data_IF_814598037692
#
_entry.id   IF_814598037692
#
_cell.length_a   1.000
_cell.length_b   1.000
_cell.length_c   1.000
_cell.angle_alpha   90.00
_cell.angle_beta   90.00
_cell.angle_gamma   90.00
#
_symmetry.space_group_name_H-M   'P 1'
#
loop_
_entity.id
_entity.type
_entity.pdbx_description
1 polymer ?
#
# COMPACT_ATOMS: atom_id res chain seq x y z
N UNK A 1 32.53 2.05 97.01
CA UNK A 1 32.78 3.19 95.42
C UNK A 1 32.94 2.14 94.20
N UNK A 2 32.77 3.17 92.73
CA UNK A 2 33.23 2.93 91.88
C UNK A 2 34.02 1.61 90.90
N UNK A 3 34.21 1.56 90.05
CA UNK A 3 33.57 1.46 88.23
C UNK A 3 33.38 0.40 87.60
N UNK A 4 33.05 -0.25 86.61
CA UNK A 4 32.82 0.10 85.55
C UNK A 4 33.88 0.32 84.14
N UNK A 5 33.98 -0.74 83.43
CA UNK A 5 33.50 -1.32 82.14
C UNK A 5 34.13 -1.84 80.81
N UNK A 6 33.63 -2.83 80.01
CA UNK A 6 33.72 -3.40 79.08
C UNK A 6 34.56 -2.78 77.95
N UNK A 7 34.66 -2.91 76.62
CA UNK A 7 34.83 -4.63 75.99
C UNK A 7 36.12 -3.88 74.72
N UNK A 8 36.42 -5.25 73.61
CA UNK A 8 35.63 -6.32 72.90
C UNK A 8 36.21 -7.20 71.94
N UNK A 9 36.39 -8.31 71.56
CA UNK A 9 37.12 -9.09 70.57
C UNK A 9 36.60 -8.83 68.75
N UNK A 10 37.52 -9.16 68.21
CA UNK A 10 36.76 -9.97 66.44
C UNK A 10 37.82 -11.09 66.03
N UNK A 11 37.02 -11.96 65.34
CA UNK A 11 38.11 -12.92 64.38
C UNK A 11 36.63 -13.28 63.15
N UNK A 12 37.61 -14.12 61.99
CA UNK A 12 37.11 -14.28 61.24
C UNK A 12 37.14 -15.89 60.75
N UNK A 13 36.34 -16.27 60.23
CA UNK A 13 35.95 -17.37 59.50
C UNK A 13 35.38 -17.81 58.04
N UNK A 14 36.22 -18.46 57.52
CA UNK A 14 34.85 -18.45 56.11
C UNK A 14 34.39 -19.83 55.95
N UNK A 15 33.56 -20.04 55.48
CA UNK A 15 32.90 -21.23 55.11
C UNK A 15 31.83 -21.04 53.68
N UNK A 16 31.52 -21.78 53.03
CA UNK A 16 31.28 -21.85 51.38
C UNK A 16 29.81 -22.83 51.82
N UNK A 17 29.04 -22.21 51.22
CA UNK A 17 27.37 -22.66 50.72
C UNK A 17 27.64 -22.92 49.08
N UNK A 18 26.99 -24.04 48.74
CA UNK A 18 26.97 -24.91 47.70
C UNK A 18 25.73 -24.47 46.94
N UNK A 19 25.86 -24.14 45.70
CA UNK A 19 24.77 -23.59 44.59
C UNK A 19 23.39 -24.56 44.84
N UNK A 20 22.59 -23.77 44.81
CA UNK A 20 20.99 -24.00 44.48
C UNK A 20 20.64 -23.02 43.14
N UNK A 21 20.98 -23.84 42.40
CA UNK A 21 20.12 -24.00 40.63
C UNK A 21 18.86 -23.72 41.00
N UNK A 22 18.30 -22.68 41.10
CA UNK A 22 17.31 -22.40 40.84
C UNK A 22 16.49 -22.70 39.35
N UNK A 23 16.76 -23.64 39.23
CA UNK A 23 15.60 -23.25 37.71
C UNK A 23 14.29 -22.99 38.02
N UNK A 24 14.36 -21.68 37.91
CA UNK A 24 13.13 -20.99 37.44
C UNK A 24 11.92 -21.38 36.41
N UNK A 25 10.93 -22.67 36.13
CA UNK A 25 10.27 -23.20 35.49
C UNK A 25 9.95 -21.95 34.84
N UNK A 26 9.97 -20.94 34.37
CA UNK A 26 9.08 -20.42 33.27
C UNK A 26 8.21 -20.58 32.66
N UNK A 27 7.14 -20.91 33.22
CA UNK A 27 6.34 -21.19 32.37
C UNK A 27 5.62 -19.93 31.54
N UNK A 28 6.65 -19.90 31.19
CA UNK A 28 6.09 -18.34 29.73
C UNK A 28 4.55 -19.03 29.11
N UNK A 29 3.78 -18.68 29.93
CA UNK A 29 2.03 -18.83 28.97
C UNK A 29 2.11 -17.90 27.89
N UNK A 30 1.92 -18.85 26.90
CA UNK A 30 1.44 -18.49 25.63
C UNK A 30 0.91 -16.66 25.60
N UNK A 31 0.52 -16.10 26.31
CA UNK A 31 -0.38 -14.85 26.62
C UNK A 31 -0.40 -13.86 25.63
N UNK A 32 -0.63 -13.51 24.18
CA UNK A 32 -1.09 -12.51 23.86
C UNK A 32 -1.16 -11.45 24.05
N UNK A 33 -0.78 -10.19 24.57
CA UNK A 33 -0.96 -9.01 24.49
C UNK A 33 -2.17 -7.92 23.25
N UNK A 34 -2.72 -7.47 23.95
CA UNK A 34 -3.41 -6.85 22.29
C UNK A 34 -3.09 -5.22 22.86
N UNK A 35 -2.73 -4.76 21.76
CA UNK A 35 -2.33 -3.51 21.35
C UNK A 35 -2.91 -2.41 20.56
N UNK A 36 -3.48 -1.22 20.67
CA UNK A 36 -3.86 -0.37 19.53
C UNK A 36 -2.45 0.05 18.35
N UNK A 37 -2.55 -0.15 17.38
CA UNK A 37 -1.95 0.21 15.93
C UNK A 37 -1.48 2.04 16.15
N UNK A 38 -0.54 2.49 17.58
CA UNK A 38 -0.92 3.95 17.20
C UNK A 38 1.04 4.11 17.47
N UNK A 39 1.52 5.04 17.33
CA UNK A 39 3.23 5.82 17.23
C UNK A 39 3.77 5.45 18.81
N UNK A 40 2.75 5.04 19.92
CA UNK A 40 3.50 4.72 20.78
C UNK A 40 4.26 3.16 21.01
N UNK A 41 3.08 2.22 19.80
CA UNK A 41 3.81 0.99 19.87
C UNK A 41 4.13 0.77 18.52
N UNK A 42 4.06 1.26 17.90
CA UNK A 42 4.28 1.04 16.37
C UNK A 42 4.80 2.31 15.49
N UNK A 43 5.53 1.88 14.65
CA UNK A 43 6.11 3.26 13.80
C UNK A 43 4.69 2.72 12.62
N UNK A 44 4.21 4.22 12.11
CA UNK A 44 3.40 3.91 11.30
C UNK A 44 3.87 4.07 10.14
N UNK A 45 3.39 3.95 8.02
CA UNK A 45 4.39 3.66 7.77
C UNK A 45 3.67 4.59 6.27
N UNK A 46 4.08 5.30 5.85
CA UNK A 46 2.81 6.25 5.05
C UNK A 46 2.10 6.93 5.75
N UNK A 47 0.95 7.83 4.68
CA UNK A 47 -0.34 7.89 5.13
C UNK A 47 -1.34 7.19 5.85
N UNK A 48 -1.38 7.43 7.23
CA UNK A 48 -2.45 6.06 7.78
C UNK A 48 -3.77 6.61 8.81
N UNK A 49 -4.78 6.86 9.02
CA UNK A 49 -5.87 7.39 9.61
C UNK A 49 -6.37 7.02 10.84
N UNK A 50 -6.25 7.91 11.87
CA UNK A 50 -6.96 7.11 13.48
C UNK A 50 -8.58 7.10 12.75
N UNK A 51 -9.27 6.60 13.34
CA UNK A 51 -10.62 6.43 13.76
C UNK A 51 -10.99 5.13 14.89
N UNK A 52 -11.46 6.37 15.64
CA UNK A 52 -12.02 5.57 17.02
C UNK A 52 -10.49 4.56 17.37
N UNK A 53 -11.01 3.45 17.69
CA UNK A 53 -9.98 2.24 18.49
C UNK A 53 -9.02 2.36 16.86
N UNK A 54 -9.36 2.45 15.71
CA UNK A 54 -8.93 1.32 14.37
C UNK A 54 -7.71 2.40 13.56
N UNK A 55 -6.82 1.97 13.31
CA UNK A 55 -5.96 2.57 12.41
C UNK A 55 -6.43 2.03 10.84
N UNK A 56 -6.51 2.86 10.29
CA UNK A 56 -6.82 2.85 8.73
C UNK A 56 -5.69 2.97 7.64
N UNK A 57 -5.51 2.19 7.00
CA UNK A 57 -4.16 2.25 5.55
C UNK A 57 -4.98 2.39 4.63
N UNK A 58 -4.51 3.05 3.65
CA UNK A 58 -4.83 3.97 2.85
C UNK A 58 -4.06 3.66 0.93
N UNK A 59 -3.23 3.95 1.11
CA UNK A 59 -2.27 3.87 -0.61
C UNK A 59 -1.31 2.78 -0.46
N UNK A 60 -0.96 2.46 -1.34
CA UNK A 60 0.00 0.98 -1.69
C UNK A 60 1.38 1.08 -0.48
N UNK A 61 2.10 0.30 -0.01
CA UNK A 61 2.54 0.02 0.86
C UNK A 61 2.53 0.70 2.34
N UNK A 62 1.27 1.17 2.57
CA UNK A 62 1.04 2.05 4.15
C UNK A 62 0.61 0.61 4.54
N UNK A 63 1.37 1.21 6.04
CA UNK A 63 1.70 0.13 6.93
C UNK A 63 1.50 0.44 8.26
N UNK A 64 2.35 -0.69 8.76
CA UNK A 64 3.20 -0.82 10.79
C UNK A 64 4.53 -1.52 10.89
N UNK A 65 5.16 -0.81 11.71
CA UNK A 65 6.69 -1.70 11.82
C UNK A 65 6.68 -1.81 13.50
N UNK A 66 7.30 -2.90 14.26
CA UNK A 66 7.77 -2.91 15.48
C UNK A 66 8.60 -3.74 15.36
N UNK A 67 9.32 -3.28 16.61
CA UNK A 67 10.34 -4.77 17.12
C UNK A 67 9.47 -5.23 18.80
N UNK A 68 9.73 -6.48 18.75
CA UNK A 68 9.34 -7.33 19.76
C UNK A 68 10.39 -8.58 19.86
N UNK A 69 10.55 -9.13 21.01
CA UNK A 69 11.20 -10.30 21.97
C UNK A 69 10.26 -11.12 21.73
N UNK A 70 9.17 -11.65 21.53
CA UNK A 70 8.09 -12.55 21.17
C UNK A 70 8.15 -13.34 20.47
N UNK A 71 7.75 -14.71 20.37
CA UNK A 71 7.65 -15.44 19.33
C UNK A 71 5.74 -15.51 18.17
N UNK A 72 5.20 -14.76 18.43
CA UNK A 72 3.87 -14.89 18.12
C UNK A 72 3.50 -13.03 17.49
N UNK A 73 2.96 -13.21 16.42
CA UNK A 73 2.56 -11.61 16.58
C UNK A 73 0.79 -12.37 15.54
N UNK A 74 -0.22 -11.26 15.92
CA UNK A 74 -1.45 -11.35 14.93
C UNK A 74 -2.05 -10.29 15.08
N UNK A 75 -2.40 -10.02 13.51
CA UNK A 75 -2.92 -8.38 13.29
C UNK A 75 -4.42 -9.00 13.09
N UNK A 76 -4.84 -7.99 13.80
CA UNK A 76 -6.69 -7.96 13.70
C UNK A 76 -7.12 -7.31 12.60
N UNK A 77 -7.35 -7.44 11.35
CA UNK A 77 -7.29 -6.77 10.26
C UNK A 77 -8.75 -6.78 8.99
N UNK A 78 -9.68 -5.11 8.99
CA UNK A 78 -10.70 -5.32 8.36
C UNK A 78 -10.54 -4.62 7.16
N UNK A 79 -11.23 -4.84 6.23
CA UNK A 79 -11.65 -4.43 4.94
C UNK A 79 -12.69 -3.04 4.77
N UNK A 80 -12.19 -2.31 3.68
CA UNK A 80 -13.56 -1.78 3.54
C UNK A 80 -14.25 -2.40 2.08
N UNK A 81 -15.41 -2.21 1.56
CA UNK A 81 -15.85 -2.50 0.39
C UNK A 81 -14.98 -2.73 -0.56
N UNK A 82 -14.69 -4.21 -0.95
CA UNK A 82 -13.75 -4.95 -1.90
C UNK A 82 -12.88 -5.55 -0.89
N UNK A 83 -12.22 -6.33 -1.50
CA UNK A 83 -10.76 -6.68 -1.38
C UNK A 83 -9.39 -5.65 -1.27
N UNK A 84 -8.63 -5.68 -0.31
CA UNK A 84 -7.70 -5.72 -0.25
C UNK A 84 -6.13 -6.69 -0.20
N UNK A 85 -4.81 -6.77 -0.65
CA UNK A 85 -4.07 -7.42 -0.50
C UNK A 85 -3.03 -7.02 0.39
N UNK A 86 -2.29 -7.52 1.20
CA UNK A 86 -1.46 -6.92 2.06
C UNK A 86 -0.11 -8.32 1.96
N UNK A 87 0.98 -7.31 3.08
CA UNK A 87 1.85 -8.79 3.02
C UNK A 87 3.21 -8.10 4.44
N UNK A 88 3.17 -9.31 4.75
CA UNK A 88 3.66 -9.72 6.33
C UNK A 88 5.00 -9.88 6.05
N UNK A 89 5.99 -9.09 6.95
CA UNK A 89 7.58 -8.97 6.62
C UNK A 89 7.96 -9.56 8.45
N UNK A 90 8.68 -9.97 8.97
CA UNK A 90 9.80 -10.57 9.78
C UNK A 90 10.80 -10.24 9.39
N UNK A 91 11.77 -9.66 9.99
CA UNK A 91 13.19 -9.16 10.09
C UNK A 91 13.80 -8.97 8.55
N UNK A 92 13.14 -8.68 7.62
CA UNK A 92 12.66 -7.57 6.33
C UNK A 92 12.16 -8.52 5.19
N UNK A 93 12.07 -10.08 5.88
CA UNK A 93 11.72 -10.78 4.84
C UNK A 93 10.05 -11.05 4.86
N UNK A 94 9.71 -11.22 3.57
CA UNK A 94 7.99 -11.25 3.12
C UNK A 94 8.23 -12.62 3.79
N UNK A 95 6.99 -12.89 4.64
CA UNK A 95 6.79 -14.43 5.31
C UNK A 95 5.52 -15.09 5.11
N UNK A 96 4.45 -13.91 4.86
CA UNK A 96 3.36 -14.06 4.41
C UNK A 96 2.30 -13.04 3.66
N UNK A 97 1.22 -13.11 2.24
CA UNK A 97 1.22 -12.35 2.27
C UNK A 97 -0.48 -12.52 1.90
N UNK A 98 -1.80 -12.27 1.22
CA UNK A 98 -2.67 -12.59 0.73
C UNK A 98 -3.54 -11.23 1.03
N UNK A 99 -5.24 -11.83 0.64
CA UNK A 99 -5.81 -10.65 0.54
C UNK A 99 -7.06 -10.74 1.86
N UNK A 100 -7.39 -9.71 2.50
CA UNK A 100 -8.20 -9.13 3.02
C UNK A 100 -9.44 -8.80 2.61
N UNK A 101 -10.52 -9.39 3.19
CA UNK A 101 -11.67 -8.99 2.52
C UNK A 101 -13.10 -8.26 3.45
N UNK A 102 -13.87 -7.65 3.04
CA UNK A 102 -14.71 -7.26 3.83
C UNK A 102 -16.06 -7.77 3.89
N UNK A 103 -15.75 -8.65 4.75
CA UNK A 103 -17.02 -8.95 6.18
C UNK A 103 -17.39 -9.14 7.15
N UNK A 104 -15.90 -9.29 8.44
CA UNK A 104 -15.29 -9.30 9.60
C UNK A 104 -14.23 -8.80 9.49
N UNK A 105 -13.46 -8.38 10.67
CA UNK A 105 -12.08 -8.74 11.32
C UNK A 105 -11.33 -10.39 11.28
N UNK A 106 -10.30 -10.15 9.97
CA UNK A 106 -9.39 -11.15 10.17
C UNK A 106 -8.29 -11.29 10.64
N UNK A 107 -7.68 -12.45 11.24
CA UNK A 107 -6.41 -12.58 12.23
C UNK A 107 -5.79 -13.03 11.30
N UNK A 108 -4.60 -12.05 11.66
CA UNK A 108 -3.65 -12.60 10.76
C UNK A 108 -2.05 -12.94 11.61
N UNK A 109 -2.36 -14.51 11.88
CA UNK A 109 -1.08 -14.72 12.46
C UNK A 109 0.57 -14.67 11.89
N UNK A 110 1.48 -14.68 12.36
CA UNK A 110 2.30 -14.92 12.10
C UNK A 110 3.51 -15.49 13.22
N UNK A 111 4.21 -16.46 13.16
CA UNK A 111 5.36 -17.24 13.57
C UNK A 111 6.98 -16.52 13.93
N UNK A 112 7.53 -15.95 14.73
CA UNK A 112 8.55 -15.37 14.92
C UNK A 112 9.56 -16.20 15.56
N UNK A 113 10.73 -15.94 14.89
CA UNK A 113 12.09 -16.32 15.26
C UNK A 113 12.47 -16.09 17.27
N UNK A 114 13.51 -16.61 17.62
CA UNK A 114 13.71 -16.75 19.11
C UNK A 114 14.58 -15.52 19.00
N UNK A 115 14.41 -14.49 20.03
CA UNK A 115 15.07 -13.46 20.38
C UNK A 115 14.69 -12.12 19.49
N UNK A 116 15.03 -10.86 19.36
CA UNK A 116 14.45 -9.55 18.98
C UNK A 116 13.54 -9.68 17.83
N UNK A 117 12.50 -9.43 17.00
CA UNK A 117 12.30 -9.22 15.49
C UNK A 117 11.43 -8.38 15.50
N UNK A 118 11.93 -7.73 14.51
CA UNK A 118 11.16 -6.84 13.81
C UNK A 118 10.00 -7.60 12.81
N UNK A 119 8.98 -6.63 12.92
CA UNK A 119 7.77 -7.35 12.41
C UNK A 119 7.20 -6.19 11.99
N UNK A 120 6.44 -6.32 10.42
CA UNK A 120 5.66 -5.04 9.74
C UNK A 120 4.74 -5.73 9.20
N UNK A 121 3.64 -5.04 9.03
CA UNK A 121 2.55 -5.75 7.97
C UNK A 121 2.31 -4.31 6.80
N UNK A 122 2.15 -4.46 5.44
CA UNK A 122 1.95 -3.29 4.68
C UNK A 122 0.84 -3.91 4.35
N UNK A 123 -0.20 -2.85 3.58
CA UNK A 123 -1.04 -3.01 2.07
C UNK A 123 -0.43 -2.95 0.89
N UNK A 124 -0.52 -3.79 0.17
CA UNK A 124 0.09 -4.16 -1.57
C UNK A 124 -0.79 -3.96 -2.19
N UNK A 125 -2.21 -3.83 -2.50
CA UNK A 125 -2.53 -2.80 -3.41
C UNK A 125 -2.77 -1.25 -3.25
N UNK A 126 -3.33 -0.56 -4.43
CA UNK A 126 -3.91 0.72 -4.37
C UNK A 126 -5.15 1.08 -3.37
N UNK A 127 -5.31 2.29 -2.84
CA UNK A 127 -6.36 2.63 -2.37
C UNK A 127 -7.52 2.47 -3.19
N UNK A 128 -7.63 2.72 -4.40
CA UNK A 128 -8.48 3.14 -5.41
C UNK A 128 -9.78 2.11 -5.28
N UNK A 129 -9.37 0.70 -5.06
CA UNK A 129 -10.53 -0.37 -4.70
C UNK A 129 -11.12 -0.74 -3.46
N UNK A 130 -9.77 -0.29 -2.84
CA UNK A 130 -9.90 -0.69 -1.33
C UNK A 130 -9.09 -0.26 -0.25
N UNK A 131 -9.45 -0.17 1.18
CA UNK A 131 -8.52 0.40 2.13
C UNK A 131 -8.81 -0.51 3.41
N UNK A 132 -7.93 -0.76 4.07
CA UNK A 132 -7.73 -2.05 5.31
C UNK A 132 -7.83 -1.11 6.23
N UNK A 133 -8.03 -1.46 8.07
CA UNK A 133 -8.01 -0.89 9.11
C UNK A 133 -7.38 -1.97 9.70
N UNK A 134 -6.55 -1.61 11.24
CA UNK A 134 -6.11 -2.70 11.87
C UNK A 134 -6.51 -1.77 13.10
N UNK A 135 -7.56 -2.79 13.55
CA UNK A 135 -8.06 -2.70 14.71
C UNK A 135 -7.77 -3.23 15.95
N UNK A 136 -6.46 -4.16 16.14
CA UNK A 136 -5.83 -3.89 17.03
C UNK A 136 -4.40 -5.30 16.60
N UNK A 137 -3.55 -5.01 16.87
CA UNK A 137 -2.58 -6.47 16.95
C UNK A 137 -1.99 -6.66 18.25
N UNK A 138 -1.94 -8.23 18.16
CA UNK A 138 -1.00 -8.58 19.46
C UNK A 138 0.26 -9.43 19.71
N UNK A 139 0.60 -9.49 20.07
CA UNK A 139 2.17 -10.32 20.94
C UNK A 139 2.14 -11.07 22.23
N UNK A 140 3.03 -11.58 22.34
CA UNK A 140 3.82 -12.64 23.59
C UNK A 140 4.65 -11.88 24.14
N UNK A 141 4.69 -10.72 24.09
CA UNK A 141 5.68 -9.49 24.40
C UNK A 141 5.30 -7.96 24.48
N UNK A 142 6.36 -7.44 24.61
CA UNK A 142 5.72 -5.61 24.18
C UNK A 142 6.40 -5.28 23.12
N UNK A 143 5.52 -4.24 22.21
CA UNK A 143 5.71 -4.18 21.32
C UNK A 143 6.98 -2.77 21.62
N UNK A 144 7.43 -2.37 20.53
CA UNK A 144 7.71 -0.73 20.34
C UNK A 144 8.19 -0.30 18.96
N UNK A 145 7.65 1.08 18.42
CA UNK A 145 8.14 1.53 16.85
C UNK A 145 9.67 1.14 16.79
N UNK A 146 9.97 0.56 15.44
CA UNK A 146 11.06 0.97 15.08
C UNK A 146 12.06 2.38 15.08
N UNK A 147 12.93 2.59 15.40
CA UNK A 147 13.55 3.95 15.09
C UNK A 147 13.65 4.68 13.43
N UNK A 148 13.26 6.25 13.48
CA UNK A 148 13.16 6.47 12.32
C UNK A 148 14.77 6.73 11.08
N UNK A 149 14.30 6.42 10.82
CA UNK A 149 15.20 6.07 8.94
C UNK A 149 15.97 7.35 9.03
N UNK A 150 17.29 6.89 8.50
CA UNK A 150 18.35 8.33 8.29
C UNK A 150 17.78 9.09 7.35
N UNK A 151 17.08 8.36 6.48
CA UNK A 151 16.47 9.01 5.09
C UNK A 151 15.00 8.72 4.98
N UNK A 152 14.45 9.44 4.17
CA UNK A 152 12.32 9.82 4.16
C UNK A 152 12.14 10.17 3.34
N UNK A 153 11.06 9.08 2.19
CA UNK A 153 11.28 9.79 0.93
C UNK A 153 9.17 9.70 0.73
N UNK A 154 8.88 10.56 0.03
CA UNK A 154 7.52 10.06 -0.40
C UNK A 154 7.31 9.92 -1.90
N UNK A 155 6.68 8.66 -2.67
CA UNK A 155 6.55 8.96 -4.03
C UNK A 155 5.18 9.38 -4.40
N UNK A 156 5.17 10.01 -5.64
CA UNK A 156 4.00 10.71 -6.02
C UNK A 156 3.74 9.81 -7.35
N UNK A 157 2.59 9.44 -7.56
CA UNK A 157 2.53 8.73 -8.78
C UNK A 157 1.50 8.17 -10.07
N UNK A 158 1.71 7.22 -10.87
CA UNK A 158 0.29 6.40 -11.15
C UNK A 158 0.46 5.43 -11.09
N UNK A 159 0.15 4.14 -11.66
CA UNK A 159 -0.03 2.71 -11.98
C UNK A 159 1.07 2.18 -11.53
N UNK A 160 2.47 2.62 -12.00
CA UNK A 160 3.83 2.46 -12.31
C UNK A 160 4.07 2.47 -10.86
N UNK A 161 3.40 3.16 -10.19
CA UNK A 161 3.98 3.36 -8.58
C UNK A 161 3.41 2.28 -7.48
N UNK A 162 1.65 2.08 -8.05
CA UNK A 162 0.85 1.10 -7.41
C UNK A 162 1.49 -0.01 -7.59
N UNK A 163 2.02 -0.37 -8.76
CA UNK A 163 2.86 -2.10 -8.94
C UNK A 163 1.44 -2.78 -9.53
N UNK A 164 0.82 -2.06 -10.41
CA UNK A 164 -0.38 -2.53 -11.32
C UNK A 164 -0.23 -3.75 -11.67
N UNK A 165 -0.89 -5.04 -11.63
CA UNK A 165 -1.02 -6.15 -12.53
C UNK A 165 1.12 -6.54 -12.43
N UNK A 166 1.86 -6.05 -11.63
CA UNK A 166 3.60 -6.77 -11.83
C UNK A 166 3.38 -7.99 -11.87
N UNK A 167 2.49 -8.96 -10.95
CA UNK A 167 2.54 -9.95 -10.93
C UNK A 167 1.96 -11.14 -12.12
N UNK A 168 1.51 -10.43 -13.15
CA UNK A 168 0.87 -11.37 -14.16
C UNK A 168 1.49 -10.51 -15.25
N UNK A 169 2.02 -11.96 -16.22
CA UNK A 169 2.77 -11.12 -17.69
C UNK A 169 1.60 -10.68 -18.71
N UNK A 170 1.99 -10.01 -19.59
CA UNK A 170 0.64 -9.58 -20.71
C UNK A 170 -0.37 -10.62 -21.49
N UNK A 171 -1.49 -9.58 -21.65
CA UNK A 171 -2.50 -10.63 -21.86
C UNK A 171 -3.71 -11.32 -20.62
N UNK A 172 -3.13 -11.22 -19.09
CA UNK A 172 -3.74 -11.30 -18.35
C UNK A 172 -4.48 -9.93 -18.00
N UNK A 173 -5.75 -10.02 -17.35
CA UNK A 173 -6.40 -8.79 -16.55
C UNK A 173 -6.30 -8.25 -15.57
N UNK A 174 -6.43 -7.33 -15.31
CA UNK A 174 -5.80 -6.33 -14.15
C UNK A 174 -6.93 -6.89 -12.93
N UNK A 175 -5.90 -7.12 -11.79
CA UNK A 175 -6.95 -7.73 -10.53
C UNK A 175 -6.24 -6.92 -8.89
N UNK A 176 -6.94 -6.59 -8.14
CA UNK A 176 -6.07 -7.16 -7.04
C UNK A 176 -5.33 -7.85 -6.37
N UNK A 177 -5.32 -8.86 -6.90
CA UNK A 177 -4.23 -10.40 -6.66
C UNK A 177 -2.90 -10.71 -7.76
N UNK A 178 -3.02 -9.33 -8.84
CA UNK A 178 -1.69 -9.02 -9.66
C UNK A 178 -1.11 -7.68 -9.28
N UNK A 179 -1.42 -6.99 -8.28
CA UNK A 179 -0.86 -5.69 -7.92
C UNK A 179 -0.01 -6.35 -6.96
N UNK A 180 0.94 -5.36 -6.61
CA UNK A 180 1.80 -5.23 -5.60
C UNK A 180 3.10 -4.61 -5.39
N UNK A 181 2.73 -3.50 -4.55
CA UNK A 181 3.17 -2.36 -4.51
C UNK A 181 4.96 -2.63 -3.85
N UNK A 182 5.25 -4.01 -3.21
CA UNK A 182 6.98 -4.36 -2.49
C UNK A 182 7.60 -4.71 -4.18
N UNK A 183 6.98 -5.07 -5.19
CA UNK A 183 7.78 -5.25 -6.37
C UNK A 183 7.94 -3.89 -7.23
N UNK A 184 7.86 -2.77 -6.41
CA UNK A 184 8.14 -1.19 -7.70
C UNK A 184 8.95 -0.92 -7.45
N UNK A 185 9.44 -0.06 -8.58
CA UNK A 185 10.77 0.86 -8.24
C UNK A 185 10.97 1.59 -6.94
N UNK A 186 9.62 2.17 -6.78
CA UNK A 186 9.13 3.05 -5.64
C UNK A 186 9.69 2.40 -4.27
N UNK A 187 8.91 0.73 -3.80
CA UNK A 187 9.55 0.72 -2.95
C UNK A 187 11.02 0.04 -2.92
N UNK A 188 11.45 -0.93 -4.01
CA UNK A 188 12.82 -1.19 -3.88
C UNK A 188 13.86 -0.01 -3.84
N UNK A 189 14.20 1.05 -4.42
CA UNK A 189 14.54 2.70 -4.49
C UNK A 189 14.46 2.70 -2.53
N UNK A 190 13.18 2.83 -1.91
CA UNK A 190 13.33 2.81 -0.41
C UNK A 190 14.17 2.34 0.38
N UNK A 191 14.14 1.02 0.02
CA UNK A 191 14.86 -0.38 0.93
C UNK A 191 16.45 -0.65 0.49
N UNK A 192 17.00 0.26 -0.61
CA UNK A 192 17.72 0.44 -1.01
C UNK A 192 18.72 1.63 -0.55
N UNK A 193 17.92 2.11 0.30
CA UNK A 193 18.36 3.37 1.16
C UNK A 193 18.06 2.79 2.81
N UNK A 194 17.62 1.89 2.87
CA UNK A 194 16.70 2.10 4.55
C UNK A 194 15.92 2.94 5.46
N UNK A 195 15.52 3.69 3.87
CA UNK A 195 14.70 4.96 4.18
C UNK A 195 13.00 4.78 4.66
N UNK A 196 12.48 5.39 5.58
CA UNK A 196 11.55 5.77 5.95
C UNK A 196 10.27 6.03 4.58
N UNK A 197 9.03 5.50 4.29
CA UNK A 197 8.59 5.94 2.74
C UNK A 197 7.08 6.21 3.05
N UNK A 198 6.48 6.87 2.27
CA UNK A 198 5.39 7.10 1.57
C UNK A 198 4.23 7.36 0.47
N UNK A 199 3.57 6.82 0.29
CA UNK A 199 3.39 6.74 -1.54
C UNK A 199 1.74 7.36 -1.67
N UNK A 200 1.65 8.05 -2.73
CA UNK A 200 0.36 9.12 -2.89
C UNK A 200 0.32 8.68 -4.92
N UNK A 201 0.03 7.51 -4.61
CA UNK A 201 -0.33 7.17 -6.35
C UNK A 201 -1.61 6.66 -6.26
N UNK A 202 -1.98 6.57 -7.38
CA UNK A 202 -3.69 5.69 -8.13
C UNK A 202 -3.63 5.22 -9.80
N UNK A 203 -3.45 4.27 -9.96
CA UNK A 203 -3.92 3.99 -11.00
C UNK A 203 -4.61 4.91 -12.42
N UNK A 204 -4.09 5.16 -13.54
CA UNK A 204 -4.25 6.23 -14.44
C UNK A 204 -4.68 7.82 -14.23
N UNK A 205 -4.01 7.83 -13.12
CA UNK A 205 -3.82 9.51 -12.62
C UNK A 205 -3.06 10.11 -13.18
N UNK A 206 -3.10 11.39 -13.69
CA UNK A 206 -2.16 12.49 -13.83
C UNK A 206 -2.43 13.56 -13.07
N UNK A 207 -1.26 14.70 -13.75
CA UNK A 207 -1.32 16.16 -13.42
C UNK A 207 -2.52 16.76 -14.14
N UNK A 208 -2.38 17.01 -15.26
CA UNK A 208 -3.60 17.63 -16.03
C UNK A 208 -4.90 16.92 -16.19
N UNK A 209 -5.02 15.61 -16.76
CA UNK A 209 -5.66 14.41 -17.46
C UNK A 209 -5.08 13.59 -17.04
N UNK A 210 -6.18 12.54 -16.07
CA UNK A 210 -6.32 11.07 -15.81
C UNK A 210 -5.98 10.56 -17.28
N UNK A 211 -5.75 8.83 -17.77
CA UNK A 211 -5.36 8.57 -18.98
C UNK A 211 -7.05 8.55 -19.78
N UNK A 212 -6.60 8.73 -20.99
CA UNK A 212 -7.42 8.84 -21.76
C UNK A 212 -7.22 8.60 -22.98
N UNK A 213 -8.32 7.39 -23.43
CA UNK A 213 -8.23 6.59 -24.92
C UNK A 213 -9.13 7.71 -26.04
N UNK A 214 -9.76 8.34 -26.06
CA UNK A 214 -10.60 9.40 -26.58
C UNK A 214 -9.70 11.02 -27.12
N UNK A 215 -8.63 10.97 -26.29
CA UNK A 215 -8.12 12.52 -26.78
C UNK A 215 -8.75 13.51 -25.82
N UNK A 216 -9.99 13.45 -24.63
CA UNK A 216 -10.37 14.78 -24.19
C UNK A 216 -9.58 14.01 -22.59
N UNK A 217 -9.79 15.70 -22.05
CA UNK A 217 -9.70 15.89 -20.75
C UNK A 217 -9.91 14.53 -19.93
N UNK A 218 -9.19 13.71 -18.79
CA UNK A 218 -10.12 12.97 -17.60
C UNK A 218 -9.68 13.44 -16.20
N UNK A 219 -10.21 14.78 -15.75
CA UNK A 219 -10.49 15.54 -14.88
C UNK A 219 -10.73 14.48 -13.29
N UNK A 220 -11.24 13.48 -13.71
CA UNK A 220 -11.73 12.52 -12.80
C UNK A 220 -10.48 11.54 -11.95
N UNK A 221 -9.58 12.02 -12.73
CA UNK A 221 -8.49 11.28 -11.76
C UNK A 221 -7.04 12.15 -11.93
N UNK A 222 -7.36 13.50 -11.07
CA UNK A 222 -5.96 14.11 -11.37
C UNK A 222 -5.11 14.24 -9.96
N UNK A 223 -3.59 13.50 -10.05
CA UNK A 223 -3.30 13.95 -8.22
C UNK A 223 -3.56 15.29 -7.22
N UNK A 224 -3.56 16.68 -8.09
CA UNK A 224 -3.39 17.68 -7.45
C UNK A 224 -5.41 17.88 -6.78
N UNK A 225 -6.25 17.05 -7.00
CA UNK A 225 -7.09 17.16 -6.82
C UNK A 225 -7.48 16.58 -5.09
N UNK A 226 -6.56 15.56 -4.87
CA UNK A 226 -6.73 14.47 -4.10
C UNK A 226 -5.29 14.34 -2.85
N UNK A 227 -4.31 15.55 -3.49
CA UNK A 227 -2.65 15.52 -2.79
C UNK A 227 -2.76 15.94 -1.58
N UNK A 228 -3.55 16.70 -1.04
CA UNK A 228 -4.17 17.19 0.51
C UNK A 228 -5.46 16.13 1.05
N UNK A 229 -5.12 14.85 0.39
CA UNK A 229 -6.53 13.93 1.25
C UNK A 229 -5.45 12.58 2.06
N UNK A 230 -5.96 12.20 2.81
CA UNK A 230 -5.69 10.83 3.26
C UNK A 230 -5.38 9.42 2.32
N UNK A 231 -6.20 9.58 1.50
CA UNK A 231 -6.16 8.54 0.07
C UNK A 231 -7.39 8.97 -1.06
N UNK A 232 -6.99 8.71 -1.74
CA UNK A 232 -7.92 8.65 -3.03
C UNK A 232 -8.45 7.22 -2.75
N UNK A 233 -9.87 6.94 -2.57
CA UNK A 233 -11.09 6.00 -3.10
C UNK A 233 -12.17 5.77 -3.03
N UNK A 234 -12.41 5.20 -4.73
CA UNK A 234 -14.13 4.65 -4.36
C UNK A 234 -14.98 3.84 -3.38
N UNK A 235 -13.74 3.18 -2.43
CA UNK A 235 -14.04 2.56 -1.48
C UNK A 235 -15.04 3.08 -0.54
N UNK A 236 -15.99 2.67 -0.01
CA UNK A 236 -16.75 2.97 1.35
C UNK A 236 -15.97 1.87 2.88
N UNK A 237 -15.84 2.86 3.81
CA UNK A 237 -15.37 2.15 5.30
C UNK A 237 -16.19 2.32 6.26
N UNK A 238 -17.05 1.35 7.09
CA UNK A 238 -17.86 2.24 7.97
C UNK A 238 -18.92 2.87 7.34
N UNK A 239 -19.63 2.91 6.62
CA UNK A 239 -20.95 4.08 5.76
C UNK A 239 -20.14 5.03 5.61
N UNK A 240 -18.85 5.05 5.59
CA UNK A 240 -17.78 7.18 5.41
C UNK A 240 -17.20 6.43 4.05
N UNK A 241 -17.06 8.01 3.33
CA UNK A 241 -15.67 7.49 1.97
C UNK A 241 -14.74 8.50 2.69
N UNK A 242 -13.48 7.21 2.92
CA UNK A 242 -11.92 8.12 3.50
C UNK A 242 -11.53 8.62 2.69
N UNK A 243 -11.77 9.17 0.88
CA UNK A 243 -11.51 9.88 0.26
C UNK A 243 -12.05 11.02 1.07
N UNK A 244 -13.13 11.82 1.96
CA UNK A 244 -13.05 12.81 2.49
C UNK A 244 -11.91 13.54 3.55
N UNK A 245 -11.02 12.53 4.31
CA UNK A 245 -10.31 12.92 5.12
C UNK A 245 -9.22 13.41 4.59
N UNK A 246 -8.77 14.50 4.94
CA UNK A 246 -7.62 15.41 4.57
C UNK A 246 -6.24 14.84 5.46
N UNK A 247 -5.11 14.97 5.38
CA UNK A 247 -3.87 14.27 5.43
C UNK A 247 -3.39 15.64 6.44
N UNK A 248 -2.80 15.35 7.35
CA UNK A 248 -1.90 16.51 8.44
C UNK A 248 -0.49 16.19 7.94
N UNK A 249 -0.21 16.94 7.07
CA UNK A 249 1.49 16.79 6.44
C UNK A 249 2.06 16.94 7.51
N UNK A 250 2.31 17.68 8.71
CA UNK A 250 2.23 17.72 10.13
C UNK A 250 3.27 16.11 10.79
N UNK A 251 2.46 15.14 10.21
CA UNK A 251 2.72 14.07 10.14
C UNK A 251 3.95 13.07 9.58
N UNK A 252 3.87 13.60 8.31
CA UNK A 252 5.41 12.87 7.80
C UNK A 252 5.79 14.59 6.49
N UNK A 253 7.07 14.61 7.14
CA UNK A 253 7.64 15.79 6.07
C UNK A 253 8.87 14.95 5.68
N UNK A 254 9.42 14.40 4.43
CA UNK A 254 9.76 13.30 3.41
C UNK A 254 11.31 14.74 3.75
N UNK A 255 12.27 14.24 3.42
CA UNK A 255 13.69 14.10 3.09
C UNK A 255 13.54 14.83 1.51
N UNK A 256 13.30 13.58 0.77
CA UNK A 256 12.60 13.84 -0.52
C UNK A 256 11.43 13.47 -1.38
N UNK A 257 11.30 14.28 -1.71
CA UNK A 257 9.17 13.70 -2.44
C UNK A 257 9.46 13.49 -4.22
N UNK A 258 10.03 12.31 -4.72
CA UNK A 258 10.03 11.83 -6.05
C UNK A 258 8.08 11.74 -6.86
N UNK A 259 8.17 12.53 -8.13
CA UNK A 259 7.32 12.62 -8.80
C UNK A 259 7.34 12.08 -9.76
N UNK A 260 6.55 10.31 -9.91
CA UNK A 260 6.59 10.09 -11.53
C UNK A 260 4.73 10.27 -12.18
N UNK A 261 4.86 11.36 -12.84
CA UNK A 261 3.25 11.42 -13.35
C UNK A 261 3.63 12.35 -14.52
N UNK A 262 3.09 11.69 -15.56
CA UNK A 262 3.21 12.45 -16.79
C UNK A 262 2.74 11.17 -17.55
N UNK A 263 2.03 10.11 -17.76
CA UNK A 263 2.49 8.69 -18.33
C UNK A 263 0.88 9.02 -18.93
N UNK A 264 -0.09 9.02 -17.69
CA UNK A 264 -1.54 9.15 -18.10
C UNK A 264 -1.79 10.43 -19.07
N UNK A 265 -1.13 11.68 -18.65
CA UNK A 265 -1.62 13.30 -18.83
C UNK A 265 -0.88 13.08 -20.81
N UNK A 266 0.55 12.00 -21.14
CA UNK A 266 0.81 11.78 -22.47
C UNK A 266 -0.45 11.28 -22.99
N UNK A 267 -1.60 10.31 -22.68
CA UNK A 267 -2.50 9.80 -23.54
C UNK A 267 -3.45 11.11 -24.25
N UNK A 268 -3.71 11.81 -23.37
CA UNK A 268 -4.22 13.41 -23.54
C UNK A 268 -3.39 14.37 -24.28
N UNK A 269 -1.92 14.65 -23.92
CA UNK A 269 -1.32 15.40 -25.06
C UNK A 269 -1.22 14.90 -26.39
N UNK A 270 -0.23 14.04 -26.47
CA UNK A 270 -0.04 13.32 -27.92
C UNK A 270 1.17 13.99 -28.75
N UNK A 271 1.91 14.45 -27.56
CA UNK A 271 2.59 15.90 -28.54
C UNK A 271 1.84 16.80 -29.32
N UNK A 272 0.96 16.99 -29.01
CA UNK A 272 0.19 18.31 -29.06
C UNK A 272 0.60 19.71 -28.69
N UNK A 273 1.18 20.62 -29.30
CA UNK A 273 2.21 21.76 -28.08
C UNK A 273 1.53 22.36 -27.54
N UNK A 274 -0.02 22.70 -27.85
CA UNK A 274 -0.93 23.68 -26.89
C UNK A 274 -1.13 22.85 -25.83
N UNK A 275 -1.38 21.50 -25.39
CA UNK A 275 -2.29 20.50 -24.92
C UNK A 275 -0.64 20.53 -24.02
N UNK A 276 0.53 20.43 -24.45
CA UNK A 276 2.22 20.30 -23.56
C UNK A 276 2.51 21.60 -22.90
N UNK A 277 1.85 22.96 -23.57
CA UNK A 277 1.87 23.92 -22.82
C UNK A 277 1.26 23.84 -21.26
N UNK A 278 -0.21 23.21 -21.88
CA UNK A 278 -1.05 23.18 -20.09
C UNK A 278 -0.68 22.30 -19.70
N UNK A 279 0.01 20.93 -19.48
CA UNK A 279 0.66 20.54 -18.84
C UNK A 279 1.85 20.62 -17.82
N UNK A 280 2.52 21.36 -18.70
CA UNK A 280 3.36 22.26 -17.94
C UNK A 280 3.24 23.36 -17.16
N UNK A 281 2.15 23.90 -17.41
CA UNK A 281 1.23 24.96 -16.47
C UNK A 281 0.90 24.40 -15.68
N UNK A 282 0.16 23.01 -16.08
CA UNK A 282 -0.71 22.06 -14.57
C UNK A 282 0.44 21.66 -13.63
N UNK A 283 1.65 21.59 -14.02
CA UNK A 283 3.07 20.49 -13.57
C UNK A 283 3.66 21.49 -12.55
N UNK A 284 3.97 22.79 -13.37
CA UNK A 284 4.52 23.80 -12.39
C UNK A 284 3.09 24.78 -11.18
N UNK A 285 2.29 24.65 -11.19
CA UNK A 285 1.40 24.47 -9.72
C UNK A 285 1.19 23.34 -9.23
N UNK A 286 1.46 22.46 -9.47
CA UNK A 286 1.50 21.20 -8.79
C UNK A 286 2.74 20.98 -7.62
N UNK A 287 4.03 21.79 -8.49
CA UNK A 287 5.08 21.96 -7.82
C UNK A 287 4.92 22.87 -6.49
N UNK A 288 4.22 23.77 -6.88
CA UNK A 288 3.75 24.70 -6.19
C UNK A 288 2.95 24.38 -4.63
N UNK A 289 1.95 23.30 -4.92
CA UNK A 289 1.54 22.96 -3.95
C UNK A 289 2.12 22.08 -2.91
N UNK A 290 3.22 21.29 -4.21
CA UNK A 290 3.63 20.14 -3.13
C UNK A 290 5.04 20.82 -2.22
N UNK A 291 5.63 22.09 -2.49
CA UNK A 291 6.09 22.78 -1.55
C UNK A 291 5.66 23.60 -0.39
N UNK A 292 3.96 23.89 -0.86
CA UNK A 292 3.54 25.06 -0.08
C UNK A 292 2.84 23.42 1.02
N UNK A 293 2.65 22.26 1.07
CA UNK A 293 2.63 21.41 2.15
C UNK A 293 3.85 20.36 2.89
N UNK A 294 5.25 21.05 2.09
CA UNK A 294 6.50 20.31 2.17
C UNK A 294 7.52 21.42 1.93
N UNK A 295 7.54 22.40 2.68
CA UNK A 295 8.35 23.38 3.08
C UNK A 295 9.89 22.89 2.30
N UNK A 296 10.65 22.06 2.95
CA UNK A 296 11.80 21.58 3.01
C UNK A 296 12.17 20.91 2.12
N UNK A 297 11.46 19.66 1.67
CA UNK A 297 12.32 18.76 1.12
C UNK A 297 12.44 19.03 -0.44
N UNK A 298 13.28 17.73 -0.81
CA UNK A 298 14.05 17.98 -1.99
C UNK A 298 12.76 17.57 -3.28
N UNK A 299 12.56 18.10 -4.62
CA UNK A 299 11.75 17.43 -5.02
C UNK A 299 12.19 16.86 -6.35
N UNK A 300 12.15 15.54 -6.71
CA UNK A 300 12.71 15.10 -8.12
C UNK A 300 11.61 14.47 -8.90
N UNK A 301 11.43 15.20 -10.25
CA UNK A 301 10.73 14.92 -10.73
C UNK A 301 11.43 14.14 -12.22
N UNK A 302 9.91 12.60 -12.37
CA UNK A 302 11.06 11.58 -12.93
C UNK A 302 9.60 11.11 -14.36
N UNK A 303 9.83 10.87 -15.55
CA UNK A 303 9.23 10.32 -16.34
C UNK A 303 10.47 9.47 -16.56
N UNK A 304 9.56 8.16 -17.65
CA UNK A 304 10.46 7.11 -18.46
C UNK A 304 10.07 5.99 -18.89
N UNK A 305 9.35 5.26 -17.61
CA UNK A 305 9.56 3.89 -17.69
C UNK A 305 8.47 3.00 -18.70
N UNK A 306 7.95 4.45 -19.08
CA UNK A 306 6.63 3.46 -20.00
C UNK A 306 6.35 4.94 -21.08
N UNK A 307 6.95 5.75 -21.11
CA UNK A 307 7.24 6.94 -22.16
C UNK A 307 7.93 7.96 -21.65
N UNK A 308 8.80 8.60 -22.40
CA UNK A 308 9.30 9.70 -22.20
C UNK A 308 9.03 11.00 -22.81
N UNK A 309 7.90 11.34 -23.32
CA UNK A 309 7.44 11.97 -24.38
C UNK A 309 6.92 13.74 -23.84
N UNK A 310 6.40 13.67 -22.64
CA UNK A 310 6.25 14.44 -21.63
C UNK A 310 8.24 15.21 -20.73
N UNK A 311 9.08 14.10 -20.51
CA UNK A 311 10.10 14.56 -20.02
C UNK A 311 10.97 15.74 -20.28
N UNK A 312 10.44 16.13 -21.44
CA UNK A 312 10.98 17.96 -22.06
C UNK A 312 9.78 18.80 -21.08
N UNK A 313 8.88 18.87 -21.36
CA UNK A 313 7.56 19.70 -20.76
C UNK A 313 8.01 19.90 -19.15
N UNK A 314 8.07 18.29 -18.56
CA UNK A 314 8.51 18.32 -17.23
C UNK A 314 10.05 19.11 -16.80
N UNK A 315 10.88 19.11 -17.23
CA UNK A 315 12.16 20.16 -17.00
C UNK A 315 11.87 21.51 -17.66
N UNK A 316 11.10 22.05 -18.56
CA UNK A 316 10.53 23.07 -18.84
C UNK A 316 9.74 23.75 -18.05
N UNK A 317 8.95 22.69 -17.09
CA UNK A 317 7.68 22.76 -15.94
C UNK A 317 9.22 23.64 -14.42
N UNK A 318 9.76 22.53 -14.42
CA UNK A 318 10.80 22.74 -13.36
C UNK A 318 11.78 23.98 -13.45
N UNK A 319 11.97 24.18 -14.65
CA UNK A 319 13.23 25.89 -14.97
C UNK A 319 12.07 27.12 -15.07
N UNK A 320 10.73 27.05 -15.33
CA UNK A 320 9.76 27.80 -14.87
C UNK A 320 9.34 27.95 -13.89
N UNK A 321 8.99 26.77 -12.76
CA UNK A 321 8.66 27.07 -11.76
C UNK A 321 10.47 27.89 -10.62
N UNK A 322 11.35 27.73 -11.35
CA UNK A 322 12.63 27.75 -10.32
C UNK A 322 12.59 29.47 -10.34
N UNK A 323 12.26 29.54 -12.06
CA UNK A 323 12.37 31.16 -11.87
C UNK A 323 11.38 31.80 -11.57
N UNK A 324 10.76 31.75 -11.61
CA UNK A 324 9.07 31.71 -10.97
C UNK A 324 8.89 32.17 -9.38
N UNK A 325 9.42 31.17 -8.51
CA UNK A 325 10.19 31.61 -6.98
C UNK A 325 11.30 31.31 -6.49
N UNK A 326 12.48 31.07 -7.11
CA UNK A 326 13.72 30.99 -6.41
C UNK A 326 13.98 30.00 -5.89
N UNK A 327 13.44 28.78 -5.66
CA UNK A 327 13.14 27.27 -5.28
C UNK A 327 14.11 26.45 -5.87
N UNK A 328 15.51 26.00 -5.52
CA UNK A 328 16.18 25.68 -6.59
C UNK A 328 16.35 24.19 -5.89
N UNK A 329 15.98 23.47 -5.19
CA UNK A 329 15.36 22.51 -4.30
C UNK A 329 14.49 21.30 -5.34
N UNK A 330 14.59 21.61 -6.61
CA UNK A 330 13.78 20.63 -7.77
C UNK A 330 15.01 19.87 -8.56
N UNK A 331 14.70 18.71 -8.72
CA UNK A 331 15.96 18.50 -10.14
C UNK A 331 14.81 17.36 -10.87
N UNK A 332 15.15 17.08 -12.31
CA UNK A 332 14.60 15.91 -13.03
C UNK A 332 15.78 15.06 -13.13
N UNK A 333 15.07 13.84 -13.71
CA UNK A 333 15.79 12.49 -13.60
C UNK A 333 14.49 12.01 -14.91
N UNK A 334 15.24 11.39 -15.78
CA UNK A 334 14.93 10.75 -17.03
C UNK A 334 15.10 9.04 -16.76
N UNK A 335 14.12 8.21 -16.88
CA UNK A 335 14.03 7.08 -16.42
C UNK A 335 13.84 5.85 -17.94
N UNK A 336 15.03 5.59 -18.34
CA UNK A 336 15.02 4.67 -19.58
C UNK A 336 13.62 3.85 -19.72
N UNK A 337 13.40 3.74 -20.82
CA UNK A 337 12.10 2.89 -21.29
C UNK A 337 12.24 1.96 -20.66
N UNK A 338 11.20 0.86 -20.13
CA UNK A 338 10.99 -0.21 -20.18
C UNK A 338 11.72 -1.54 -21.00
N UNK A 339 12.59 -1.98 -20.63
CA UNK A 339 13.51 -2.89 -21.85
C UNK A 339 12.14 -4.61 -22.10
N UNK A 340 11.10 -4.06 -22.69
CA UNK A 340 10.10 -5.43 -23.04
C UNK A 340 10.29 -6.55 -24.14
N UNK A 341 11.57 -5.91 -24.80
CA UNK A 341 12.03 -7.17 -25.56
C UNK A 341 12.69 -8.37 -24.69
N UNK A 342 13.66 -8.19 -23.88
CA UNK A 342 14.21 -8.90 -23.04
C UNK A 342 13.59 -9.22 -21.29
N UNK A 343 12.75 -7.81 -21.40
CA UNK A 343 12.13 -8.47 -19.64
C UNK A 343 10.13 -8.48 -19.87
N UNK A 344 9.79 -8.54 -20.96
CA UNK A 344 8.53 -8.44 -21.17
C UNK A 344 7.96 -7.22 -20.58
N UNK A 345 6.43 -7.43 -20.44
CA UNK A 345 5.35 -6.72 -20.09
C UNK A 345 4.73 -7.46 -19.14
N UNK A 346 3.89 -6.63 -17.79
CA UNK A 346 3.08 -6.97 -16.91
C UNK A 346 1.92 -6.66 -17.48
N UNK A 347 0.69 -6.98 -17.05
CA UNK A 347 -0.45 -6.70 -17.62
C UNK A 347 -0.65 -5.45 -18.14
N UNK A 348 -1.70 -5.37 -19.13
CA UNK A 348 -1.61 -3.84 -19.97
C UNK A 348 -0.48 -3.01 -20.44
N UNK A 349 0.81 -3.87 -20.48
CA UNK A 349 1.60 -3.17 -20.87
C UNK A 349 2.38 -2.52 -19.78
N UNK A 350 2.29 -2.75 -18.69
CA UNK A 350 2.81 -2.05 -17.52
C UNK A 350 4.39 -2.48 -17.02
N UNK A 351 5.07 -2.53 -16.59
CA UNK A 351 6.53 -2.68 -15.93
C UNK A 351 6.49 -3.75 -15.17
N UNK A 352 7.25 -5.33 -15.80
CA UNK A 352 7.14 -6.26 -15.53
C UNK A 352 8.03 -6.30 -14.03
N UNK A 353 8.18 -7.30 -13.00
CA UNK A 353 8.87 -7.20 -11.44
C UNK A 353 10.50 -6.96 -12.27
N UNK A 354 10.91 -7.40 -13.09
CA UNK A 354 12.28 -7.10 -13.77
C UNK A 354 12.99 -5.74 -14.43
N UNK A 355 11.34 -5.01 -14.91
CA UNK A 355 11.57 -3.48 -15.54
C UNK A 355 11.32 -2.57 -14.27
N UNK A 356 10.79 -3.07 -13.07
CA UNK A 356 10.90 -2.28 -11.93
C UNK A 356 11.69 -2.58 -11.18
N UNK A 357 12.85 -3.61 -11.17
CA UNK A 357 13.79 -3.62 -10.61
C UNK A 357 14.87 -2.98 -11.20
N UNK A 358 14.77 -2.94 -12.55
CA UNK A 358 16.01 -2.05 -13.69
C UNK A 358 15.70 -0.71 -13.27
N UNK A 359 14.54 -0.12 -12.86
CA UNK A 359 14.32 1.41 -12.59
C UNK A 359 14.51 1.83 -11.14
N UNK A 360 14.16 0.28 -10.37
CA UNK A 360 14.61 0.83 -8.58
C UNK A 360 16.11 0.94 -8.88
N UNK A 361 16.96 0.53 -9.67
CA UNK A 361 18.31 0.31 -9.62
C UNK A 361 18.66 2.50 -10.14
N UNK A 362 18.15 2.58 -11.29
CA UNK A 362 18.39 3.51 -11.62
C UNK A 362 18.27 4.99 -11.11
N UNK A 363 16.54 4.51 -10.36
CA UNK A 363 16.29 5.74 -9.51
C UNK A 363 17.69 5.86 -8.48
N UNK A 364 18.00 4.63 -7.73
CA UNK A 364 18.89 4.31 -6.54
C UNK A 364 20.27 5.37 -6.96
N UNK A 365 21.00 5.44 -8.11
CA UNK A 365 21.68 5.82 -8.89
C UNK A 365 21.79 7.52 -8.76
N UNK A 366 20.52 7.32 -9.62
CA UNK A 366 20.32 9.05 -9.57
C UNK A 366 20.25 9.81 -8.09
N UNK A 367 19.02 9.24 -7.24
CA UNK A 367 19.53 9.92 -5.73
C UNK A 367 20.80 9.82 -5.09
N UNK A 368 21.64 8.88 -5.63
CA UNK A 368 23.31 9.09 -4.62
C UNK A 368 23.67 10.18 -5.44
N UNK A 369 23.78 10.81 -6.72
CA UNK A 369 24.62 11.22 -7.80
C UNK A 369 24.10 12.85 -7.65
N UNK A 370 22.54 12.82 -6.80
CA UNK A 370 21.87 14.45 -7.13
C UNK A 370 21.98 14.71 -5.77
N UNK A 371 21.69 13.64 -4.64
CA UNK A 371 21.61 14.05 -3.06
C UNK A 371 22.73 13.27 -1.97
N UNK A 372 23.54 12.36 -2.13
CA UNK A 372 24.88 12.27 -1.76
C UNK A 372 24.36 10.77 -0.53
N UNK A 373 22.97 10.33 -0.94
CA UNK A 373 22.46 9.52 -0.27
C UNK A 373 23.65 8.17 -0.05
N UNK A 374 23.26 7.38 0.82
CA UNK A 374 24.70 6.57 0.82
C UNK A 374 23.50 4.51 1.11
N UNK A 375 23.45 3.70 0.41
CA UNK A 375 23.09 2.32 0.02
C UNK A 375 23.24 1.76 1.68
N UNK A 376 22.21 0.85 2.03
CA UNK A 376 22.30 0.25 3.11
C UNK A 376 22.77 -1.26 2.56
N UNK A 377 23.12 -2.30 3.42
CA UNK A 377 22.93 -3.79 3.15
C UNK A 377 21.66 -4.42 3.07
N UNK A 378 21.39 -4.75 1.98
CA UNK A 378 19.51 -5.72 2.08
C UNK A 378 19.76 -6.81 2.35
N UNK A 379 19.08 -7.23 3.03
CA UNK A 379 18.21 -8.38 3.44
C UNK A 379 17.80 -8.94 2.14
N UNK A 380 18.02 -9.75 1.49
CA UNK A 380 17.08 -10.50 0.81
C UNK A 380 15.12 -10.55 0.90
N UNK A 381 14.53 -9.54 0.68
CA UNK A 381 12.86 -9.25 0.97
C UNK A 381 11.93 -10.60 0.82
N UNK A 382 12.73 -11.78 -0.14
CA UNK A 382 11.52 -12.56 -0.04
C UNK A 382 10.50 -12.24 -2.02
N UNK A 383 10.09 -11.28 -1.54
CA UNK A 383 9.36 -10.75 -2.67
C UNK A 383 8.94 -11.31 -3.69
N UNK A 384 10.36 -11.40 -4.55
CA UNK A 384 10.00 -11.99 -5.62
C UNK A 384 10.08 -13.26 -5.56
N UNK A 385 10.19 -14.08 -4.73
CA UNK A 385 9.89 -15.64 -4.04
C UNK A 385 8.70 -15.89 -4.21
N UNK A 386 7.71 -14.84 -3.74
CA UNK A 386 6.57 -15.23 -2.94
C UNK A 386 5.41 -15.28 -4.41
N UNK A 387 4.67 -16.74 -4.48
CA UNK A 387 3.65 -16.82 -5.33
C UNK A 387 2.30 -17.05 -5.05
N UNK A 388 1.53 -17.41 -6.32
CA UNK A 388 0.07 -17.50 -6.23
C UNK A 388 -0.52 -18.63 -4.80
N UNK A 389 0.16 -19.55 -5.08
CA UNK A 389 0.02 -20.69 -3.71
C UNK A 389 0.18 -19.92 -2.39
N UNK A 390 0.61 -19.54 -2.32
CA UNK A 390 0.98 -18.72 -0.92
C UNK A 390 0.03 -17.59 -0.61
N UNK A 391 -0.57 -16.86 -1.09
CA UNK A 391 -1.91 -16.11 -1.46
C UNK A 391 -2.93 -16.86 -1.36
N UNK A 392 -3.32 -18.31 -1.68
CA UNK A 392 -3.95 -19.10 -1.38
C UNK A 392 -3.91 -19.88 -0.09
N UNK A 393 -3.18 -20.29 0.70
CA UNK A 393 -2.40 -20.87 1.25
C UNK A 393 -3.27 -19.85 2.61
N UNK A 394 -2.54 -18.59 2.78
CA UNK A 394 -2.95 -17.64 3.50
C UNK A 394 -4.72 -17.09 3.42
N UNK A 395 -5.32 -17.32 2.24
CA UNK A 395 -6.91 -16.77 2.07
C UNK A 395 -7.59 -18.33 2.48
N UNK A 396 -7.27 -19.33 2.78
CA UNK A 396 -7.38 -20.62 3.71
C UNK A 396 -7.69 -20.38 5.12
N UNK A 397 -6.66 -20.01 5.32
CA UNK A 397 -5.92 -19.84 6.76
C UNK A 397 -7.21 -18.79 7.57
N UNK A 398 -7.26 -17.59 6.98
CA UNK A 398 -7.91 -16.35 7.15
C UNK A 398 -9.68 -16.57 6.90
N UNK A 399 -10.35 -17.54 6.06
CA UNK A 399 -11.72 -18.13 6.21
C UNK A 399 -12.12 -18.53 7.42
N UNK A 400 -11.16 -19.71 7.74
CA UNK A 400 -11.22 -20.62 8.54
C UNK A 400 -11.34 -19.73 9.95
N UNK A 401 -10.25 -19.04 10.40
CA UNK A 401 -10.34 -17.91 11.14
C UNK A 401 -11.52 -17.50 11.76
N UNK A 402 -12.30 -16.52 10.75
CA UNK A 402 -13.37 -15.51 10.47
C UNK A 402 -14.67 -16.47 11.22
N UNK A 403 -14.31 -17.64 10.80
CA UNK A 403 -15.49 -18.91 11.11
C UNK A 403 -15.64 -19.11 12.07
N UNK A 404 -14.62 -19.80 13.06
CA UNK A 404 -14.60 -20.10 14.60
C UNK A 404 -15.38 -18.97 15.59
N UNK A 405 -14.71 -17.78 15.64
CA UNK A 405 -15.01 -16.60 16.39
C UNK A 405 -16.55 -16.52 15.62
N UNK A 406 -17.54 -17.02 14.50
CA UNK A 406 -18.53 -16.61 14.48
C UNK A 406 -19.71 -18.15 14.71
N UNK A 407 -18.77 -18.93 15.22
CA UNK A 407 -19.87 -20.03 16.28
C UNK A 407 -19.10 -19.91 17.84
N UNK A 408 -18.60 -19.33 18.37
CA UNK A 408 -18.46 -18.56 19.62
C UNK A 408 -19.55 -17.27 19.97
N UNK A 409 -19.54 -16.63 19.44
CA UNK A 409 -20.38 -15.34 19.08
C UNK A 409 -21.92 -16.23 19.23
N UNK A 410 -22.16 -17.68 18.41
CA UNK A 410 -23.60 -18.41 18.51
C UNK A 410 -23.97 -18.67 19.63
N UNK A 411 -22.20 -19.32 20.09
CA UNK A 411 -22.95 -19.72 21.62
C UNK A 411 -23.48 -18.74 22.84
N UNK A 412 -23.55 -17.86 22.44
CA UNK A 412 -23.70 -16.91 23.67
C UNK A 412 -25.37 -16.27 23.70
N UNK A 413 -25.60 -16.15 22.24
CA UNK A 413 -27.13 -15.88 21.88
C UNK A 413 -28.18 -16.80 22.12
N UNK A 414 -27.35 -18.29 21.91
CA UNK A 414 -28.51 -19.25 22.36
C UNK A 414 -29.18 -19.97 23.38
N UNK A 415 -30.07 -19.10 24.14
CA UNK A 415 -30.96 -18.60 25.64
C UNK A 415 -32.21 -17.98 25.45
N UNK A 416 -32.61 -17.80 24.31
CA UNK A 416 -34.35 -17.71 24.76
C UNK A 416 -34.42 -18.29 23.21
N UNK A 417 -35.68 -18.79 23.48
CA UNK A 417 -36.90 -19.46 22.42
C UNK A 417 -37.88 -18.93 22.56
N UNK A 418 -38.74 -18.27 21.94
CA UNK A 418 -40.10 -18.11 22.10
C UNK A 418 -40.79 -17.89 20.73
N UNK A 419 -41.79 -18.98 20.23
CA UNK A 419 -42.07 -19.29 19.13
C UNK A 419 -43.47 -18.37 18.42
N UNK A 420 -43.80 -18.19 17.54
CA UNK A 420 -45.32 -18.35 17.02
C UNK A 420 -44.75 -18.97 15.65
N UNK A 421 -45.67 -19.42 14.99
CA UNK A 421 -46.02 -20.02 13.54
C UNK A 421 -47.15 -19.06 13.17
N UNK A 422 -46.84 -18.60 11.80
CA UNK A 422 -47.90 -18.23 10.92
C UNK A 422 -47.98 -18.64 9.49
N UNK A 423 -48.73 -19.27 8.72
CA UNK A 423 -49.02 -20.11 7.44
C UNK A 423 -49.28 -19.46 6.13
N UNK A 424 -48.74 -19.46 5.17
CA UNK A 424 -49.76 -19.28 3.35
C UNK A 424 -50.04 -18.21 3.27
N UNK A 425 -50.02 -17.88 1.90
CA UNK A 425 -50.58 -18.52 0.49
C UNK A 425 -50.20 -17.77 -0.96
N UNK A 426 -50.44 -18.42 -1.31
CA UNK A 426 -50.24 -18.45 -3.12
C UNK A 426 -50.41 -17.30 -4.02
N UNK A 427 -49.65 -16.71 -4.75
CA UNK A 427 -50.58 -17.34 -6.02
C UNK A 427 -49.39 -17.00 -7.56
N UNK A 428 -49.49 -18.08 -8.54
CA UNK A 428 -48.95 -18.23 -9.43
C UNK A 428 -49.39 -17.09 -10.92
N UNK A 429 -48.19 -16.72 -11.66
CA UNK A 429 -49.15 -16.62 -13.02
C UNK A 429 -47.51 -16.72 -14.12
N UNK A 430 -47.90 -17.79 -15.17
CA UNK A 430 -46.76 -17.73 -15.93
C UNK A 430 -46.77 -17.12 -17.72
N UNK A 431 -45.72 -16.57 -18.03
CA UNK A 431 -46.07 -16.71 -19.57
C UNK A 431 -45.00 -16.81 -20.34
N UNK A 432 -44.95 -16.94 -21.69
CA UNK A 432 -43.92 -17.77 -22.12
C UNK A 432 -44.10 -16.97 -23.73
N UNK A 433 -43.01 -16.77 -24.77
CA UNK A 433 -42.78 -17.12 -25.87
C UNK A 433 -41.74 -16.62 -26.42
N UNK A 434 -41.08 -17.15 -27.05
CA UNK A 434 -40.26 -17.64 -28.76
C UNK A 434 -39.41 -17.01 -28.93
N UNK A 435 -38.50 -16.91 -29.30
CA UNK A 435 -37.26 -16.94 -30.63
C UNK A 435 -37.84 -16.85 -31.85
N UNK A 436 -37.14 -16.08 -32.72
CA UNK A 436 -36.73 -16.14 -34.14
C UNK A 436 -35.05 -15.53 -34.71
N UNK A 437 -34.59 -15.97 -35.78
CA UNK A 437 -33.42 -16.01 -36.18
C UNK A 437 -33.02 -15.71 -37.80
N UNK A 438 -31.93 -15.22 -37.73
CA UNK A 438 -30.97 -15.51 -39.62
C UNK A 438 -31.59 -14.42 -40.55
N UNK A 439 -30.38 -14.44 -41.50
CA UNK A 439 -28.89 -14.32 -41.51
C UNK A 439 -28.31 -13.37 -42.77
N UNK A 440 -27.42 -13.28 -42.86
CA UNK A 440 -26.29 -13.12 -44.53
C UNK A 440 -25.84 -11.48 -44.42
N UNK A 441 -24.80 -11.27 -45.48
CA UNK A 441 -23.93 -12.32 -45.76
C UNK A 441 -22.38 -11.45 -46.22
N UNK A 442 -21.50 -12.13 -46.63
CA UNK A 442 -19.82 -11.78 -47.00
C UNK A 442 -19.71 -10.99 -47.89
N UNK A 443 -18.21 -10.59 -47.73
CA UNK A 443 -16.99 -10.29 -48.50
C UNK A 443 -15.60 -9.56 -48.01
N UNK A 444 -14.76 -9.83 -48.81
CA UNK A 444 -13.27 -9.21 -48.15
C UNK A 444 -12.05 -8.70 -49.48
N UNK A 445 -10.78 -8.75 -49.35
CA UNK A 445 -10.11 -8.34 -48.34
C UNK A 445 -9.25 -6.77 -48.93
N UNK A 446 -7.97 -6.37 -48.07
CA UNK A 446 -6.94 -5.58 -47.84
C UNK A 446 -7.55 -4.23 -48.14
N UNK A 447 -6.45 -2.99 -47.60
CA UNK A 447 -5.20 -3.09 -46.63
C UNK A 447 -4.83 -2.18 -45.63
N UNK A 448 -3.82 -2.25 -45.05
CA UNK A 448 -3.87 -1.10 -43.83
C UNK A 448 -4.09 -1.56 -42.66
N UNK A 449 -2.76 -0.89 -41.86
CA UNK A 449 -2.84 -0.98 -40.42
C UNK A 449 -2.82 0.34 -39.54
N UNK A 450 -3.98 0.15 -38.62
CA UNK A 450 -3.97 0.68 -37.67
C UNK A 450 -4.60 -0.21 -36.36
N UNK A 451 -3.45 -0.27 -35.42
CA UNK A 451 -3.88 -1.29 -34.11
C UNK A 451 -4.62 -0.27 -33.58
N UNK A 452 -5.84 -0.39 -33.45
CA UNK A 452 -7.16 -0.36 -32.55
C UNK A 452 -7.10 -0.98 -31.52
N UNK A 453 -6.47 -0.35 -30.59
CA UNK A 453 -6.57 -1.12 -28.85
C UNK A 453 -7.75 -0.99 -28.16
N UNK A 454 -8.59 -2.11 -28.27
CA UNK A 454 -9.57 -2.22 -27.93
C UNK A 454 -9.46 -2.75 -26.51
N UNK A 455 -9.21 -1.82 -25.63
CA UNK A 455 -9.18 -1.89 -24.20
C UNK A 455 -10.44 -2.55 -23.34
N UNK A 456 -10.48 -3.84 -22.58
CA UNK A 456 -11.73 -4.29 -22.11
C UNK A 456 -12.33 -3.40 -21.54
N UNK A 457 -13.55 -2.50 -21.54
CA UNK A 457 -14.50 -1.46 -20.55
C UNK A 457 -14.72 -1.77 -19.75
N UNK A 458 -13.86 -2.67 -18.30
CA UNK A 458 -14.60 -3.24 -17.65
C UNK A 458 -14.61 -2.52 -16.09
N UNK A 459 -13.76 -1.55 -16.26
CA UNK A 459 -13.36 -0.76 -15.16
C UNK A 459 -14.36 0.30 -14.53
N UNK A 460 -15.17 0.31 -15.75
CA UNK A 460 -16.51 1.77 -15.20
C UNK A 460 -17.71 0.97 -15.07
N UNK A 461 -17.94 0.35 -15.24
CA UNK A 461 -19.17 -0.62 -15.14
C UNK A 461 -20.20 -0.66 -13.53
N UNK A 462 -19.19 -0.84 -12.40
CA UNK A 462 -19.65 -1.04 -10.94
C UNK A 462 -20.31 0.20 -10.52
N UNK A 463 -20.02 1.29 -10.55
CA UNK A 463 -20.44 2.73 -10.05
C UNK A 463 -22.07 2.92 -10.41
N UNK A 464 -22.64 2.68 -11.81
CA UNK A 464 -23.83 3.60 -12.03
C UNK A 464 -24.98 3.46 -11.31
N UNK A 465 -25.30 1.63 -10.96
CA UNK A 465 -26.27 1.63 -10.29
C UNK A 465 -27.63 1.55 -9.17
N UNK A 466 -26.55 2.93 -8.29
CA UNK A 466 -27.27 3.08 -7.05
C UNK A 466 -27.73 4.39 -6.35
N UNK A 467 -27.86 5.11 -7.66
CA UNK A 467 -28.49 6.97 -7.37
C UNK A 467 -29.85 6.84 -7.70
N UNK A 468 -30.04 5.16 -8.34
CA UNK A 468 -31.89 5.58 -8.45
C UNK A 468 -32.85 5.03 -7.89
N UNK A 469 -32.86 5.26 -6.92
CA UNK A 469 -34.31 4.83 -6.37
C UNK A 469 -34.30 5.52 -4.37
N UNK A 470 -34.53 6.73 -4.08
CA UNK A 470 -35.73 7.13 -3.12
C UNK A 470 -35.77 8.21 -3.18
N UNK A 471 -36.99 8.65 -3.88
CA UNK A 471 -38.04 10.09 -3.33
C UNK A 471 -39.38 9.34 -2.72
#
# INVERSE_FOLDING_TARGET
MKKFLAGFCAAAIAAGCMGMTVMADTEATDKLTSYEATSDNVKLIGRTYRKGDTTILGYSASGIEFKCTGTKAVFNVNGSVGEARIGVFVNGKLVKQGYIKNKKTNAVEVELPEGESTVKLIKLSEAAQSVIAIDSFEVDGKPQPTEAAKHSIEFIGDSITCGYGVDDPLGKSFSIYNENAAKTYAYKAAQNFGADYSFVSVSGAGVISGYSGNGKINDALLVPNFYDKFCFTWSWFDGEQTANYDWDFSQYQPELIVVNLGTNDNSYTKGDPDKCAEFEKGYVNFLKEIRAKNPNSEILCTLGIMGQELYPSITDAVDTYKTETGDSKVSVFQFSVQDSENNGYAVDYHPSAVSQKTAAYELTYAIEGIYGWERVELVNDGVDEMTKDDDVEFNNVVEESSSEESSESKAEESSSEASSEATNDSSTAASSSKTTTNPNSTTNPNTDAAMGISIGLAALAGAAMVVSKRK
#
